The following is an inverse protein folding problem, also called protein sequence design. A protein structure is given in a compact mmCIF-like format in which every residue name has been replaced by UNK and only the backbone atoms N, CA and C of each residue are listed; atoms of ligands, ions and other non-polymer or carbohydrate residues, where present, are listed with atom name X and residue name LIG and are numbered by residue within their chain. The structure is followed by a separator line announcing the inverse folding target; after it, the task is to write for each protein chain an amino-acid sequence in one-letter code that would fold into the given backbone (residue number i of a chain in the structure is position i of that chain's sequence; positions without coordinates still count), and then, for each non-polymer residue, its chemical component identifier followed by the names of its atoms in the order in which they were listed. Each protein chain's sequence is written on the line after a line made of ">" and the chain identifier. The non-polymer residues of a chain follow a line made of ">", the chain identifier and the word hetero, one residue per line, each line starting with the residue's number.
data_IF_950143477520
#
_entry.id   IF_950143477520
#
_cell.length_a   1.000
_cell.length_b   1.000
_cell.length_c   1.000
_cell.angle_alpha   90.00
_cell.angle_beta   90.00
_cell.angle_gamma   90.00
#
_symmetry.space_group_name_H-M   'P 1'
#
loop_
_entity.id
_entity.type
_entity.pdbx_description
1 polymer ?
#
# COMPACT_ATOMS: atom_id res chain seq x y z
N UNK A 1 -4.42 1.19 12.24
CA UNK A 1 -3.16 0.58 11.55
C UNK A 1 -3.82 -0.64 10.52
N UNK A 2 -3.24 -0.58 9.14
CA UNK A 2 -2.97 -1.34 7.62
C UNK A 2 -3.45 -3.05 8.69
N UNK A 3 -4.34 -3.04 8.23
CA UNK A 3 -4.51 -5.11 8.58
C UNK A 3 -4.63 -5.30 7.48
N UNK A 4 -3.49 -6.85 7.08
CA UNK A 4 -3.64 -7.55 5.90
C UNK A 4 -4.05 -8.81 6.58
N UNK A 5 -4.90 -9.53 5.60
CA UNK A 5 -5.37 -11.01 5.78
C UNK A 5 -4.95 -11.97 5.02
N UNK A 6 -3.87 -13.12 5.89
CA UNK A 6 -3.06 -13.99 4.87
C UNK A 6 -3.51 -15.26 4.79
N UNK A 7 -3.89 -16.25 3.88
CA UNK A 7 -3.64 -17.44 4.46
C UNK A 7 -2.45 -18.16 4.99
N UNK A 8 -2.61 -18.70 6.28
CA UNK A 8 -1.57 -19.58 7.22
C UNK A 8 -0.88 -20.44 6.62
N UNK A 9 -1.94 -21.25 5.84
CA UNK A 9 -0.88 -22.05 5.04
C UNK A 9 0.02 -21.74 4.23
N UNK A 10 -0.57 -21.23 3.55
CA UNK A 10 0.47 -20.55 2.01
C UNK A 10 1.31 -19.41 3.05
N UNK A 11 1.28 -18.59 4.06
CA UNK A 11 2.07 -18.24 4.50
C UNK A 11 3.77 -18.82 5.29
N UNK A 12 2.78 -20.06 5.81
CA UNK A 12 4.07 -21.29 6.67
C UNK A 12 4.24 -22.09 5.48
N UNK A 13 3.75 -22.13 4.42
CA UNK A 13 4.64 -22.84 3.16
C UNK A 13 4.99 -21.83 2.42
N UNK A 14 5.09 -20.42 2.43
CA UNK A 14 6.17 -19.53 2.12
C UNK A 14 7.67 -19.54 2.90
N UNK A 15 7.23 -19.53 4.14
CA UNK A 15 8.25 -19.02 5.71
C UNK A 15 9.33 -20.82 5.34
N UNK A 16 8.51 -22.07 4.80
CA UNK A 16 9.24 -23.13 5.18
C UNK A 16 9.06 -23.28 6.64
N UNK A 17 8.45 -22.74 7.83
CA UNK A 17 8.04 -23.95 8.37
C UNK A 17 6.79 -23.69 8.97
N UNK A 18 6.20 -24.54 9.69
CA UNK A 18 5.07 -24.32 10.22
C UNK A 18 5.39 -23.87 11.64
N UNK A 19 4.31 -22.52 12.31
CA UNK A 19 4.29 -22.02 13.45
C UNK A 19 2.83 -22.37 14.00
N UNK A 20 2.91 -22.89 16.03
CA UNK A 20 1.79 -22.38 16.32
C UNK A 20 1.63 -21.39 16.55
N UNK A 21 0.24 -20.50 16.98
CA UNK A 21 -0.23 -19.11 16.78
C UNK A 21 0.15 -18.72 17.94
N UNK A 22 0.70 -19.22 19.28
CA UNK A 22 1.82 -18.35 19.64
C UNK A 22 3.25 -18.44 19.77
N UNK A 23 4.08 -19.22 18.86
CA UNK A 23 4.95 -19.07 18.39
C UNK A 23 5.25 -17.59 16.52
N UNK A 24 4.01 -17.86 16.26
CA UNK A 24 3.70 -16.76 15.24
C UNK A 24 3.77 -15.16 15.95
N UNK A 25 3.02 -15.23 16.67
CA UNK A 25 2.50 -14.15 17.49
C UNK A 25 3.93 -13.54 18.28
N UNK A 26 4.54 -14.48 18.86
CA UNK A 26 6.03 -13.85 19.00
C UNK A 26 6.96 -13.39 18.19
N UNK A 27 7.12 -14.23 17.06
CA UNK A 27 8.01 -13.43 16.00
C UNK A 27 6.97 -11.99 15.53
N UNK A 28 5.68 -12.34 15.51
CA UNK A 28 5.44 -10.64 14.63
C UNK A 28 5.65 -9.71 16.37
N UNK A 29 5.82 -9.72 17.23
CA UNK A 29 6.41 -9.21 18.20
C UNK A 29 7.52 -8.49 18.49
N UNK A 30 8.74 -9.16 17.96
CA UNK A 30 9.79 -9.13 17.92
C UNK A 30 10.31 -8.44 16.80
N UNK A 31 9.35 -8.60 15.89
CA UNK A 31 9.67 -7.97 14.34
C UNK A 31 8.83 -6.43 14.49
N UNK A 32 8.24 -6.27 15.65
CA UNK A 32 7.42 -5.05 15.40
C UNK A 32 5.72 -4.84 14.54
N UNK A 33 5.23 -6.27 14.47
CA UNK A 33 4.01 -6.71 13.88
C UNK A 33 2.91 -7.04 14.94
N UNK A 34 1.90 -7.37 14.73
CA UNK A 34 0.41 -7.89 15.76
C UNK A 34 -0.52 -8.70 14.95
N UNK A 35 -0.29 -9.62 15.64
CA UNK A 35 -1.34 -10.82 14.73
C UNK A 35 -2.92 -10.40 15.76
N UNK A 36 -3.74 -10.00 15.07
CA UNK A 36 -4.88 -9.08 15.21
C UNK A 36 -6.16 -10.10 16.07
N UNK A 37 -6.49 -10.77 14.80
CA UNK A 37 -6.95 -11.79 15.04
C UNK A 37 -7.01 -13.39 13.85
N UNK A 38 -7.08 -14.61 14.75
CA UNK A 38 -7.43 -15.86 13.58
C UNK A 38 -8.37 -15.82 13.58
N UNK A 39 -8.76 -16.07 11.87
CA UNK A 39 -10.20 -16.43 11.99
C UNK A 39 -10.70 -17.37 10.94
N UNK A 40 -11.69 -17.56 9.87
CA UNK A 40 -11.83 -18.55 9.17
C UNK A 40 -12.60 -17.80 7.82
N UNK A 41 -12.72 -17.78 6.46
CA UNK A 41 -13.33 -17.19 5.60
C UNK A 41 -14.18 -17.04 5.97
N UNK A 42 -15.62 -17.69 6.30
CA UNK A 42 -16.85 -18.64 6.75
C UNK A 42 -17.14 -17.91 7.96
N UNK A 43 -16.38 -17.58 8.73
CA UNK A 43 -16.43 -16.37 9.90
C UNK A 43 -16.59 -15.14 9.48
N UNK A 44 -15.35 -14.80 8.55
CA UNK A 44 -15.28 -13.22 8.22
C UNK A 44 -16.62 -12.72 7.25
N UNK A 45 -17.42 -13.90 6.24
CA UNK A 45 -18.16 -13.43 5.49
C UNK A 45 -19.31 -13.66 6.20
N UNK A 46 -19.78 -14.14 7.40
CA UNK A 46 -20.71 -13.96 8.54
C UNK A 46 -21.10 -12.60 9.56
N UNK A 47 -19.77 -12.26 9.64
CA UNK A 47 -19.35 -10.96 10.30
C UNK A 47 -19.78 -9.81 9.72
N UNK A 48 -19.31 -9.70 8.04
CA UNK A 48 -19.43 -8.84 7.19
C UNK A 48 -20.87 -8.98 6.68
N UNK A 49 -21.93 -9.69 6.43
CA UNK A 49 -23.34 -9.99 5.82
C UNK A 49 -24.32 -10.35 6.97
N UNK A 50 -23.87 -10.41 8.08
CA UNK A 50 -24.97 -11.02 9.03
C UNK A 50 -25.40 -12.18 8.73
N UNK A 51 -26.54 -12.64 9.44
CA UNK A 51 -27.04 -13.87 9.31
C UNK A 51 -28.03 -14.27 7.81
N UNK A 52 -27.74 -13.53 7.15
CA UNK A 52 -28.24 -13.64 5.49
C UNK A 52 -27.11 -14.39 4.81
N UNK A 53 -25.97 -15.21 5.40
CA UNK A 53 -25.73 -15.38 3.83
C UNK A 53 -25.44 -16.55 3.63
N UNK A 54 -26.37 -16.79 2.31
CA UNK A 54 -27.28 -18.13 1.78
C UNK A 54 -26.18 -18.91 2.08
N UNK A 55 -26.22 -20.23 2.63
CA UNK A 55 -25.72 -21.65 2.90
C UNK A 55 -25.40 -22.30 1.75
N UNK A 56 -24.33 -21.60 0.36
CA UNK A 56 -24.69 -21.98 -1.29
C UNK A 56 -23.66 -21.69 -1.75
N UNK A 57 -21.90 -21.34 -1.33
CA UNK A 57 -21.23 -21.65 -1.57
C UNK A 57 -20.42 -22.27 -1.10
N UNK A 58 -19.78 -23.42 -1.30
CA UNK A 58 -19.05 -24.28 -0.93
C UNK A 58 -17.66 -22.93 -0.43
N UNK A 59 -17.82 -22.31 1.05
CA UNK A 59 -17.19 -21.56 1.65
C UNK A 59 -15.77 -22.47 2.10
N UNK A 60 -14.14 -21.80 1.85
CA UNK A 60 -13.02 -22.15 2.74
C UNK A 60 -13.33 -22.78 3.65
N UNK A 61 -12.71 -23.52 4.49
CA UNK A 61 -12.65 -23.58 5.70
C UNK A 61 -11.38 -22.91 6.16
N UNK A 62 -10.40 -22.45 4.75
CA UNK A 62 -9.26 -22.04 4.99
C UNK A 62 -9.31 -21.46 6.43
N UNK A 63 -7.75 -21.48 7.40
CA UNK A 63 -7.43 -20.14 8.45
C UNK A 63 -6.90 -18.92 7.73
N UNK A 64 -7.61 -17.69 8.58
CA UNK A 64 -6.43 -16.65 7.91
C UNK A 64 -6.22 -15.87 9.28
N UNK A 65 -4.87 -15.05 9.36
CA UNK A 65 -4.35 -14.91 10.07
C UNK A 65 -4.61 -13.11 9.48
N UNK A 66 -5.05 -12.18 10.25
CA UNK A 66 -4.93 -10.90 10.51
C UNK A 66 -4.16 -10.16 11.33
N UNK A 67 -3.06 -9.64 10.40
CA UNK A 67 -1.97 -8.88 10.76
C UNK A 67 -1.96 -7.27 10.82
N UNK A 68 -1.84 -6.93 11.82
CA UNK A 68 -1.75 -5.33 12.26
C UNK A 68 -0.12 -4.65 11.87
N UNK A 69 0.33 -4.06 10.69
CA UNK A 69 1.30 -4.32 10.07
C UNK A 69 1.29 -2.22 10.45
N UNK A 70 2.66 -1.69 10.74
CA UNK A 70 2.69 -0.03 10.73
C UNK A 70 2.38 0.52 9.67
N UNK A 71 2.12 1.92 10.01
CA UNK A 71 1.76 2.28 8.80
C UNK A 71 2.48 3.12 7.85
N UNK A 72 3.92 2.36 8.13
CA UNK A 72 5.21 3.44 7.38
C UNK A 72 5.66 2.02 6.59
N UNK A 73 5.37 0.69 6.64
CA UNK A 73 5.64 -0.33 6.22
C UNK A 73 5.31 -0.33 4.62
N UNK A 74 5.37 -0.12 3.87
CA UNK A 74 4.26 -0.47 2.90
C UNK A 74 4.92 -1.60 2.11
N UNK A 75 6.02 -2.19 2.42
CA UNK A 75 6.75 -3.34 1.88
C UNK A 75 6.15 -4.64 2.63
N UNK A 76 5.17 -4.29 3.55
CA UNK A 76 4.78 -5.52 3.99
C UNK A 76 3.59 -5.95 3.48
N UNK A 77 2.67 -5.01 3.08
CA UNK A 77 1.15 -4.81 2.99
C UNK A 77 0.55 -6.62 1.97
N UNK A 78 1.40 -7.49 1.55
CA UNK A 78 1.06 -8.63 1.05
C UNK A 78 1.74 -9.39 0.97
N UNK A 79 1.86 -10.96 1.08
CA UNK A 79 2.18 -11.97 1.65
C UNK A 79 3.80 -12.05 1.49
N UNK A 80 4.10 -11.56 -0.18
CA UNK A 80 5.42 -12.09 -0.29
C UNK A 80 6.44 -10.62 0.04
N UNK A 81 5.65 -9.42 0.60
CA UNK A 81 6.58 -8.62 1.18
C UNK A 81 6.94 -8.85 2.84
N UNK A 82 5.67 -9.26 3.44
CA UNK A 82 5.59 -10.07 4.87
C UNK A 82 6.56 -10.89 5.25
N UNK A 83 6.36 -12.54 4.15
CA UNK A 83 7.57 -13.25 3.49
C UNK A 83 8.81 -12.97 3.45
N UNK A 84 9.54 -11.78 3.08
CA UNK A 84 10.53 -11.61 2.31
C UNK A 84 11.23 -10.62 3.94
N UNK A 85 10.52 -9.60 4.22
CA UNK A 85 10.69 -9.01 5.75
C UNK A 85 11.18 -9.93 6.81
N UNK A 86 10.01 -10.96 7.37
CA UNK A 86 10.50 -12.35 8.01
C UNK A 86 11.76 -12.93 7.39
N UNK A 87 11.67 -13.28 6.70
CA UNK A 87 13.00 -14.23 6.41
C UNK A 87 14.34 -13.70 6.29
N UNK A 88 14.48 -12.07 6.35
CA UNK A 88 15.62 -11.31 6.48
C UNK A 88 15.55 -10.97 7.52
N UNK A 89 14.47 -10.45 8.14
CA UNK A 89 14.81 -10.69 9.76
C UNK A 89 15.43 -11.50 10.46
N UNK A 90 14.80 -13.00 10.42
CA UNK A 90 15.29 -14.37 10.98
C UNK A 90 16.83 -14.78 10.39
N UNK A 91 17.53 -13.83 9.49
CA UNK A 91 19.06 -14.15 8.59
C UNK A 91 18.62 -15.17 7.70
N UNK A 92 17.92 -15.72 7.40
CA UNK A 92 17.19 -17.18 6.24
C UNK A 92 17.34 -16.59 5.01
N UNK A 93 17.38 -15.65 4.63
CA UNK A 93 16.87 -14.58 2.79
C UNK A 93 17.65 -13.63 3.20
N UNK A 94 18.46 -13.21 2.81
CA UNK A 94 19.83 -11.94 1.84
C UNK A 94 18.52 -11.27 1.47
N UNK A 95 18.58 -10.25 1.69
CA UNK A 95 18.14 -9.39 1.31
C UNK A 95 18.08 -8.67 -0.12
N UNK A 96 16.69 -8.92 -0.80
CA UNK A 96 16.88 -8.85 -2.74
C UNK A 96 17.08 -7.45 -3.03
N UNK A 97 17.78 -8.10 -4.02
CA UNK A 97 18.82 -6.79 -5.25
C UNK A 97 17.55 -6.88 -6.40
N UNK A 98 17.20 -5.95 -6.49
CA UNK A 98 16.08 -5.25 -7.49
C UNK A 98 17.10 -4.00 -8.29
N UNK A 99 16.77 -4.54 -9.81
CA UNK A 99 17.67 -4.81 -11.01
C UNK A 99 16.71 -3.85 -12.11
N UNK A 100 17.24 -3.07 -12.98
CA UNK A 100 16.30 -1.93 -14.05
C UNK A 100 16.79 -3.01 -15.26
N UNK A 101 16.19 -2.97 -16.36
CA UNK A 101 16.78 -3.36 -17.49
C UNK A 101 16.39 -2.46 -18.37
N UNK A 102 17.54 -1.77 -19.00
CA UNK A 102 17.51 -0.97 -19.82
C UNK A 102 17.10 -1.50 -21.35
N UNK A 103 15.91 -1.25 -22.13
CA UNK A 103 15.68 -1.04 -23.07
C UNK A 103 15.87 -0.02 -23.91
N UNK A 104 16.54 -0.16 -25.23
CA UNK A 104 16.68 0.72 -26.58
C UNK A 104 15.33 1.00 -26.58
N UNK A 105 14.72 0.54 -27.23
CA UNK A 105 13.15 0.38 -27.47
C UNK A 105 12.22 -0.32 -26.42
N UNK A 106 12.02 0.68 -24.97
CA UNK A 106 11.40 0.54 -24.27
C UNK A 106 9.73 0.86 -24.53
N UNK A 107 8.67 0.72 -23.93
CA UNK A 107 7.49 0.82 -24.15
C UNK A 107 7.20 2.74 -23.58
N UNK A 108 6.48 3.16 -24.15
CA UNK A 108 5.90 5.02 -23.84
C UNK A 108 4.97 5.42 -23.26
N UNK A 109 4.50 6.15 -22.40
CA UNK A 109 3.35 6.30 -22.56
C UNK A 109 3.67 7.90 -22.40
N UNK A 110 2.31 8.74 -23.35
CA UNK A 110 2.37 9.95 -23.61
C UNK A 110 1.31 11.02 -23.26
N UNK A 111 1.47 11.71 -22.07
CA UNK A 111 0.65 12.54 -21.49
C UNK A 111 0.12 13.68 -22.21
N UNK A 112 -1.16 14.14 -22.56
CA UNK A 112 -1.57 14.91 -23.08
C UNK A 112 -1.76 16.57 -22.00
N UNK A 113 -1.84 17.01 -23.14
CA UNK A 113 -2.27 18.63 -22.47
C UNK A 113 -3.67 18.77 -21.95
N UNK A 114 -4.58 18.16 -22.60
CA UNK A 114 -5.89 17.71 -21.59
C UNK A 114 -5.69 17.12 -20.22
N UNK A 115 -5.09 16.57 -19.86
CA UNK A 115 -4.56 15.65 -18.20
C UNK A 115 -4.87 17.27 -17.42
N UNK A 116 -4.21 18.44 -17.79
CA UNK A 116 -3.94 19.28 -16.21
C UNK A 116 -5.48 19.92 -15.93
N UNK A 117 -6.21 19.58 -16.92
CA UNK A 117 -7.96 19.79 -16.29
C UNK A 117 -8.47 19.29 -15.35
N UNK A 118 -8.00 17.70 -14.96
CA UNK A 118 -8.43 16.93 -13.99
C UNK A 118 -7.49 17.44 -13.16
N UNK A 119 -6.48 17.80 -12.52
CA UNK A 119 -6.01 17.73 -11.63
C UNK A 119 -6.74 19.39 -10.15
N UNK A 120 -7.57 19.33 -10.45
CA UNK A 120 -8.42 20.75 -9.03
C UNK A 120 -8.87 19.94 -8.83
N UNK A 121 -9.42 18.29 -9.43
CA UNK A 121 -10.91 17.66 -8.64
C UNK A 121 -10.51 16.35 -8.12
N UNK A 122 -9.32 16.45 -8.12
CA UNK A 122 -8.63 14.99 -7.30
C UNK A 122 -8.34 15.45 -5.89
N UNK A 123 -8.47 16.91 -5.22
CA UNK A 123 -7.63 16.95 -4.08
C UNK A 123 -9.11 17.07 -3.22
N UNK A 124 -9.48 16.05 -2.95
CA UNK A 124 -10.54 15.79 -1.43
C UNK A 124 -9.92 14.74 -0.56
N UNK A 125 -8.99 15.20 0.14
CA UNK A 125 -8.25 14.08 1.68
C UNK A 125 -9.13 13.03 2.41
N UNK A 126 -8.17 11.83 2.51
CA UNK A 126 -7.97 11.09 3.90
C UNK A 126 -7.49 9.76 3.90
N UNK A 127 -6.66 8.87 4.28
CA UNK A 127 -6.29 7.82 4.91
C UNK A 127 -5.84 6.75 4.13
N UNK A 128 -4.43 6.51 3.96
CA UNK A 128 -3.19 5.38 3.56
C UNK A 128 -3.03 6.00 2.50
N UNK A 129 -1.61 5.74 2.01
CA UNK A 129 -0.94 6.03 0.85
C UNK A 129 -1.41 6.40 -0.31
N UNK A 130 -2.02 5.49 -0.85
CA UNK A 130 -3.09 6.06 -2.44
C UNK A 130 -4.61 6.37 -1.98
N UNK A 131 -4.61 6.77 -0.78
CA UNK A 131 -6.17 7.22 0.09
C UNK A 131 -7.22 6.91 -0.35
N UNK A 132 -7.33 5.45 -0.82
CA UNK A 132 -8.37 5.38 -1.54
C UNK A 132 -8.64 5.59 -2.90
N UNK A 133 -7.69 5.73 -3.69
CA UNK A 133 -7.43 5.95 -5.00
C UNK A 133 -7.58 7.49 -5.20
N UNK A 134 -8.10 8.56 -4.24
CA UNK A 134 -7.68 9.74 -4.59
C UNK A 134 -6.81 10.43 -4.95
N UNK A 135 -5.56 9.86 -4.15
CA UNK A 135 -4.19 9.97 -4.12
C UNK A 135 -3.49 9.62 -5.11
N UNK A 136 -3.38 8.03 -5.31
CA UNK A 136 -2.69 7.00 -6.49
C UNK A 136 -3.73 6.19 -7.31
N UNK A 137 -3.97 5.56 -8.15
CA UNK A 137 -4.22 4.76 -8.73
C UNK A 137 -3.71 4.29 -9.88
N UNK A 138 -3.63 2.76 -9.26
CA UNK A 138 -2.69 1.68 -9.81
C UNK A 138 -3.94 0.64 -10.95
N UNK A 139 -3.39 0.41 -12.00
CA UNK A 139 -4.04 -0.30 -13.03
C UNK A 139 -2.80 -1.75 -13.03
N UNK A 140 -3.34 -2.47 -14.02
CA UNK A 140 -2.67 -3.70 -14.47
C UNK A 140 -3.37 -3.94 -14.98
N UNK A 141 -2.17 -4.52 -16.21
CA UNK A 141 -2.82 -4.71 -17.83
C UNK A 141 -2.02 -6.10 -18.16
N UNK A 142 -2.82 -7.03 -18.33
CA UNK A 142 -2.08 -8.15 -19.59
C UNK A 142 -1.28 -7.04 -20.81
N UNK A 143 0.15 -7.35 -21.19
CA UNK A 143 0.44 -5.92 -21.97
C UNK A 143 0.36 -7.31 -23.56
N UNK A 144 0.27 -8.37 -23.64
CA UNK A 144 0.24 -9.21 -24.74
C UNK A 144 -1.21 -8.71 -25.71
N UNK A 145 -2.01 -8.59 -25.14
CA UNK A 145 -3.35 -7.97 -25.26
C UNK A 145 -3.11 -6.56 -26.16
N UNK A 146 -2.41 -5.68 -25.49
CA UNK A 146 -2.32 -4.33 -25.76
C UNK A 146 -1.22 -4.05 -26.72
N UNK A 147 -0.95 -3.04 -26.97
CA UNK A 147 -0.16 -2.60 -28.80
C UNK A 147 0.72 -0.79 -27.95
N UNK A 148 1.48 -0.42 -27.49
CA UNK A 148 2.13 0.61 -27.33
C UNK A 148 2.66 1.21 -28.83
N UNK A 149 2.64 2.75 -28.91
CA UNK A 149 2.82 3.27 -27.85
C UNK A 149 1.36 3.82 -26.81
N UNK A 150 1.13 3.95 -25.59
CA UNK A 150 0.03 4.22 -25.11
C UNK A 150 -0.02 5.65 -24.87
N UNK A 151 -1.33 6.43 -24.52
CA UNK A 151 -1.66 7.67 -24.21
C UNK A 151 -2.49 8.29 -22.73
N UNK A 152 -1.95 9.12 -21.88
CA UNK A 152 -2.81 9.45 -21.06
C UNK A 152 -3.59 10.61 -21.29
N UNK A 153 -4.88 10.84 -21.25
CA UNK A 153 -5.53 11.67 -21.61
C UNK A 153 -7.13 11.59 -21.18
N UNK A 154 -7.25 13.04 -21.29
CA UNK A 154 -8.70 13.26 -20.82
C UNK A 154 -9.67 13.96 -21.65
N UNK A 155 -11.09 13.42 -21.18
CA UNK A 155 -12.23 13.37 -22.40
C UNK A 155 -13.28 13.27 -22.12
N UNK A 156 -14.31 14.21 -22.63
CA UNK A 156 -15.47 14.24 -22.03
C UNK A 156 -16.26 12.87 -21.57
N UNK A 157 -16.98 13.05 -20.64
CA UNK A 157 -17.51 11.42 -20.33
C UNK A 157 -18.24 10.65 -21.73
N UNK A 158 -18.96 11.03 -22.22
CA UNK A 158 -19.65 11.08 -23.61
C UNK A 158 -19.39 10.73 -24.73
N UNK A 159 -17.58 10.76 -24.48
CA UNK A 159 -16.89 10.67 -25.97
C UNK A 159 -16.09 9.31 -25.55
N UNK A 160 -15.89 9.01 -24.08
CA UNK A 160 -15.18 7.35 -23.78
C UNK A 160 -16.07 6.51 -23.60
N UNK A 161 -16.23 5.59 -24.58
CA UNK A 161 -16.81 3.96 -24.53
C UNK A 161 -15.63 3.28 -24.60
N UNK A 162 -15.81 2.27 -23.97
CA UNK A 162 -15.68 0.83 -23.43
C UNK A 162 -16.01 0.05 -22.88
N UNK A 163 -15.40 -0.99 -22.77
CA UNK A 163 -15.84 -2.61 -21.77
C UNK A 163 -15.43 -2.42 -20.61
N UNK A 164 -15.85 -2.28 -19.72
CA UNK A 164 -15.69 -2.10 -18.47
C UNK A 164 -15.05 -3.38 -17.55
N UNK A 165 -14.45 -3.53 -16.90
CA UNK A 165 -14.25 -5.05 -15.90
C UNK A 165 -15.14 -5.99 -15.59
N UNK A 166 -15.73 -7.00 -15.90
CA UNK A 166 -16.78 -8.00 -15.79
C UNK A 166 -18.36 -7.26 -16.08
N UNK A 167 -17.85 -6.37 -17.62
CA UNK A 167 -18.96 -5.98 -18.10
C UNK A 167 -19.35 -6.83 -19.17
N UNK A 168 -20.77 -6.77 -19.79
CA UNK A 168 -21.17 -7.82 -21.34
C UNK A 168 -20.93 -6.79 -22.52
N UNK A 169 -21.43 -5.74 -21.80
CA UNK A 169 -21.45 -5.08 -22.93
C UNK A 169 -20.16 -3.59 -23.07
N UNK A 170 -20.40 -2.62 -24.04
CA UNK A 170 -19.59 -1.30 -23.83
C UNK A 170 -20.18 -0.28 -23.33
N UNK A 171 -20.23 0.66 -22.69
CA UNK A 171 -20.80 1.67 -22.19
C UNK A 171 -19.52 2.59 -22.25
N UNK A 172 -20.74 3.71 -22.08
CA UNK A 172 -19.99 5.35 -22.01
C UNK A 172 -19.99 5.62 -20.97
N UNK A 173 -18.50 6.49 -20.26
CA UNK A 173 -18.10 6.58 -19.29
C UNK A 173 -19.33 6.82 -18.64
N UNK A 174 -20.08 8.10 -18.84
CA UNK A 174 -21.42 8.72 -18.47
C UNK A 174 -22.78 7.25 -17.94
N UNK A 175 -23.11 6.20 -18.75
CA UNK A 175 -23.14 5.22 -18.06
C UNK A 175 -22.60 4.36 -17.34
N UNK A 176 -21.60 4.22 -17.33
CA UNK A 176 -20.96 3.70 -16.31
C UNK A 176 -20.52 4.26 -14.70
N UNK A 177 -20.69 5.72 -15.06
CA UNK A 177 -21.05 5.73 -13.64
C UNK A 177 -22.21 6.09 -12.90
N UNK A 178 -23.36 5.70 -13.47
CA UNK A 178 -24.75 5.73 -13.32
C UNK A 178 -25.19 4.68 -13.02
N UNK A 179 -24.00 3.31 -13.37
CA UNK A 179 -24.50 1.99 -13.37
C UNK A 179 -23.84 1.59 -11.72
N UNK A 180 -22.30 2.17 -11.62
CA UNK A 180 -21.40 1.97 -10.54
C UNK A 180 -21.99 2.96 -8.96
N UNK A 181 -23.38 3.61 -9.50
CA UNK A 181 -23.62 4.80 -8.32
C UNK A 181 -24.56 3.84 -7.34
N UNK A 182 -24.96 2.44 -7.67
CA UNK A 182 -25.70 1.98 -7.00
C UNK A 182 -24.54 0.59 -6.30
N UNK A 183 -23.54 0.49 -7.02
CA UNK A 183 -22.49 -0.69 -6.25
C UNK A 183 -21.24 -0.18 -5.67
N UNK A 184 -22.03 -1.35 -4.21
CA UNK A 184 -21.29 -0.99 -2.69
C UNK A 184 -19.96 -0.42 -2.48
N UNK A 185 -19.18 -0.86 -3.84
CA UNK A 185 -17.71 -0.72 -3.64
C UNK A 185 -17.02 0.57 -3.92
N UNK A 186 -17.72 0.70 -5.40
CA UNK A 186 -17.70 1.76 -6.32
C UNK A 186 -17.91 2.95 -5.90
N UNK A 187 -18.82 3.11 -5.65
CA UNK A 187 -19.85 4.11 -5.49
C UNK A 187 -18.68 5.33 -4.77
N UNK A 188 -17.96 5.17 -3.32
CA UNK A 188 -17.13 5.91 -2.83
C UNK A 188 -16.19 6.56 -4.01
N UNK A 189 -15.58 6.14 -4.96
CA UNK A 189 -14.72 6.45 -5.85
C UNK A 189 -15.31 7.36 -6.96
N UNK A 190 -16.77 7.31 -7.78
CA UNK A 190 -17.06 8.02 -8.23
C UNK A 190 -17.12 9.48 -8.17
N UNK A 191 -17.31 10.09 -6.80
CA UNK A 191 -17.33 11.17 -6.55
C UNK A 191 -15.73 11.74 -6.62
N UNK A 192 -14.70 11.57 -7.20
CA UNK A 192 -13.08 11.72 -7.49
C UNK A 192 -13.31 12.62 -8.84
N UNK A 193 -13.96 11.97 -9.84
CA UNK A 193 -13.84 12.67 -10.81
C UNK A 193 -15.17 13.10 -11.00
N UNK A 194 -16.37 13.25 -10.45
CA UNK A 194 -17.79 13.02 -11.06
C UNK A 194 -17.96 14.55 -11.44
N UNK A 195 -17.42 15.14 -10.89
CA UNK A 195 -17.67 17.02 -11.33
C UNK A 195 -16.69 17.75 -12.34
N UNK A 196 -16.08 16.73 -12.65
CA UNK A 196 -14.59 17.38 -13.55
C UNK A 196 -15.34 17.27 -15.17
N UNK A 197 -15.13 17.87 -16.19
CA UNK A 197 -15.50 18.65 -17.19
C UNK A 197 -15.02 17.07 -18.50
N UNK A 198 -13.96 16.47 -17.93
CA UNK A 198 -13.23 15.69 -18.93
C UNK A 198 -12.65 14.69 -17.60
N UNK A 199 -13.08 13.60 -18.26
CA UNK A 199 -12.44 12.37 -17.20
C UNK A 199 -10.96 11.82 -17.68
N UNK A 200 -10.09 10.86 -16.76
CA UNK A 200 -8.99 10.52 -17.57
C UNK A 200 -9.26 9.36 -18.03
N UNK A 201 -8.37 8.38 -19.06
CA UNK A 201 -8.52 7.85 -20.14
C UNK A 201 -6.88 7.29 -20.84
N UNK A 202 -6.74 5.60 -20.77
CA UNK A 202 -5.46 5.68 -21.04
C UNK A 202 -5.98 4.77 -21.98
N UNK A 203 -5.39 4.98 -23.37
CA UNK A 203 -5.65 4.03 -24.46
C UNK A 203 -4.36 3.45 -25.22
N UNK A 204 -4.43 2.76 -25.77
CA UNK A 204 -3.46 2.10 -26.92
C UNK A 204 -2.92 2.69 -27.97
N UNK A 205 -1.97 1.91 -29.10
CA UNK A 205 -2.05 2.61 -30.06
C UNK A 205 -2.89 2.59 -31.16
N UNK A 206 -3.69 1.91 -31.22
CA UNK A 206 -5.06 1.41 -32.00
C UNK A 206 -6.62 2.21 -31.86
N UNK A 207 -5.74 2.93 -30.39
CA UNK A 207 -6.94 3.88 -29.82
C UNK A 207 -7.75 2.95 -28.89
N UNK A 208 -7.60 1.86 -28.51
CA UNK A 208 -8.43 0.83 -27.43
C UNK A 208 -8.37 1.55 -26.08
N UNK A 209 -9.36 1.70 -25.47
CA UNK A 209 -9.55 2.31 -23.92
C UNK A 209 -8.90 0.88 -23.01
N UNK A 210 -7.66 1.31 -22.27
CA UNK A 210 -7.16 0.54 -21.50
C UNK A 210 -8.02 0.57 -19.99
N UNK A 211 -8.05 1.79 -19.55
CA UNK A 211 -8.12 1.90 -18.06
C UNK A 211 -9.44 3.82 -17.93
N UNK A 212 -9.95 3.61 -17.42
CA UNK A 212 -10.57 4.76 -16.60
C UNK A 212 -10.20 5.05 -15.03
N UNK A 213 -8.76 5.66 -15.18
CA UNK A 213 -8.57 5.98 -13.66
C UNK A 213 -9.39 6.83 -12.85
N UNK A 214 -9.56 7.42 -11.98
CA UNK A 214 -9.33 6.01 -10.74
C UNK A 214 -10.58 4.97 -10.73
N UNK A 215 -11.37 4.84 -11.42
CA UNK A 215 -12.77 4.22 -11.34
C UNK A 215 -12.54 2.85 -11.99
N UNK A 216 -12.15 2.34 -12.86
CA UNK A 216 -12.44 1.08 -13.63
C UNK A 216 -11.26 0.97 -14.34
N UNK A 217 -10.63 -0.30 -14.38
CA UNK A 217 -9.85 -1.23 -15.70
C UNK A 217 -10.96 -1.35 -17.17
N UNK A 218 -10.31 -2.13 -18.23
CA UNK A 218 -11.06 -2.22 -18.94
C UNK A 218 -10.54 -4.03 -18.94
N UNK A 219 -12.06 -4.52 -19.76
CA UNK A 219 -12.04 -6.18 -19.79
C UNK A 219 -11.18 -6.70 -21.05
N UNK A 220 -10.97 -5.59 -22.00
CA UNK A 220 -9.52 -6.46 -22.79
C UNK A 220 -8.51 -6.27 -22.71
N UNK A 221 -7.68 -5.62 -21.56
CA UNK A 221 -6.66 -6.14 -20.99
C UNK A 221 -6.49 -6.69 -19.56
N UNK A 222 -7.76 -6.96 -19.30
CA UNK A 222 -8.03 -8.17 -17.96
C UNK A 222 -6.65 -9.04 -17.93
N UNK A 223 -6.12 -8.98 -16.64
CA UNK A 223 -5.17 -9.96 -15.94
C UNK A 223 -6.10 -11.04 -15.50
N UNK A 224 -5.64 -12.58 -16.23
CA UNK A 224 -6.00 -13.37 -16.11
C UNK A 224 -4.87 -15.04 -15.42
N UNK A 225 -5.05 -15.68 -14.86
CA UNK A 225 -3.83 -16.77 -14.77
C UNK A 225 -3.09 -16.87 -15.91
N UNK A 226 -3.12 -16.91 -16.95
CA UNK A 226 -2.27 -17.53 -18.25
C UNK A 226 -1.83 -15.83 -18.68
N UNK A 227 -1.73 -14.64 -18.13
CA UNK A 227 -1.24 -13.54 -18.21
C UNK A 227 0.55 -13.80 -17.60
N UNK A 228 1.30 -13.40 -18.78
CA UNK A 228 2.78 -13.54 -18.85
C UNK A 228 3.55 -12.57 -18.54
N UNK A 229 3.25 -11.31 -19.31
CA UNK A 229 4.07 -10.00 -19.44
C UNK A 229 2.55 -8.84 -18.63
N UNK A 230 2.76 -8.30 -17.91
CA UNK A 230 1.99 -6.93 -16.95
C UNK A 230 2.64 -5.90 -17.11
N UNK A 231 1.61 -5.28 -17.93
CA UNK A 231 2.15 -3.89 -18.01
C UNK A 231 1.13 -3.02 -16.67
N UNK A 232 1.97 -2.03 -15.61
CA UNK A 232 1.81 -1.49 -14.86
C UNK A 232 1.30 -0.25 -15.01
N UNK A 233 0.36 0.69 -14.94
CA UNK A 233 0.13 2.20 -14.79
C UNK A 233 -0.43 2.78 -13.39
N UNK A 234 0.10 4.25 -13.03
CA UNK A 234 0.26 4.51 -11.60
C UNK A 234 -0.48 5.99 -12.63
N UNK A 235 -1.64 6.78 -11.98
CA UNK A 235 -2.28 7.42 -11.76
C UNK A 235 -2.00 8.64 -10.57
N UNK A 236 -1.50 9.62 -10.40
CA UNK A 236 -1.76 10.72 -9.27
C UNK A 236 -1.84 11.83 -9.48
N UNK A 237 -2.15 12.51 -8.25
CA UNK A 237 -2.10 13.62 -8.21
C UNK A 237 -0.90 14.44 -7.61
N UNK A 238 0.12 13.09 -6.78
CA UNK A 238 1.60 13.36 -6.26
C UNK A 238 2.24 12.35 -6.77
N UNK A 239 3.63 12.93 -7.46
CA UNK A 239 4.28 12.20 -8.26
C UNK A 239 5.19 11.33 -7.70
N UNK A 240 5.55 11.63 -6.46
CA UNK A 240 6.71 11.21 -5.20
C UNK A 240 5.96 9.96 -4.88
N UNK A 241 4.61 9.85 -4.57
CA UNK A 241 3.59 9.08 -4.02
C UNK A 241 3.54 7.88 -5.58
N UNK A 242 3.16 8.46 -6.26
CA UNK A 242 2.95 7.09 -7.82
C UNK A 242 4.28 6.17 -7.75
N UNK A 243 5.56 7.14 -7.99
CA UNK A 243 6.43 6.56 -7.69
C UNK A 243 7.06 5.46 -6.70
N UNK A 244 6.85 5.83 -6.07
CA UNK A 244 7.27 5.09 -4.60
C UNK A 244 5.93 3.63 -4.70
N UNK A 245 4.62 3.70 -5.29
CA UNK A 245 3.91 2.78 -5.37
C UNK A 245 3.88 2.09 -6.34
N UNK A 246 4.30 2.94 -7.52
CA UNK A 246 4.72 1.74 -8.83
C UNK A 246 6.00 1.12 -8.46
N UNK A 247 7.26 1.41 -7.90
CA UNK A 247 8.52 0.68 -7.11
C UNK A 247 7.87 -0.37 -6.07
N UNK A 248 7.30 0.16 -5.41
CA UNK A 248 6.99 -0.77 -4.20
C UNK A 248 5.88 -2.21 -4.97
N UNK A 249 4.94 -2.09 -5.90
CA UNK A 249 4.46 -3.12 -6.40
C UNK A 249 5.33 -3.62 -7.34
N UNK A 250 6.26 -3.12 -8.32
CA UNK A 250 7.24 -3.82 -8.99
C UNK A 250 8.25 -4.42 -8.00
N UNK A 251 8.74 -4.40 -6.95
CA UNK A 251 9.66 -5.06 -5.77
C UNK A 251 9.26 -5.76 -5.52
N UNK A 252 7.77 -6.00 -5.14
CA UNK A 252 6.81 -7.32 -4.70
C UNK A 252 7.10 -8.20 -5.79
N UNK A 253 6.48 -8.36 -6.64
CA UNK A 253 5.85 -9.06 -7.96
C UNK A 253 6.97 -9.60 -8.66
N UNK A 254 8.26 -8.56 -8.74
CA UNK A 254 9.44 -9.60 -9.63
C UNK A 254 9.54 -9.89 -9.45
N UNK A 255 9.86 -10.99 -8.08
CA UNK A 255 10.28 -12.14 -7.19
C UNK A 255 9.08 -13.59 -8.45
N UNK A 256 8.16 -13.09 -8.94
CA UNK A 256 7.51 -14.17 -9.90
C UNK A 256 7.95 -13.85 -11.31
N UNK A 257 9.19 -13.00 -11.71
CA UNK A 257 9.19 -12.59 -13.07
C UNK A 257 10.55 -13.92 -13.36
N UNK A 258 10.51 -14.26 -14.43
CA UNK A 258 11.41 -15.36 -15.04
C UNK A 258 12.35 -14.68 -14.88
N UNK A 259 13.21 -13.06 -15.19
CA UNK A 259 14.12 -12.87 -14.69
C UNK A 259 13.98 -11.97 -13.12
N UNK A 260 14.18 -13.02 -12.12
CA UNK A 260 13.95 -12.65 -10.58
C UNK A 260 14.49 -11.45 -10.42
N UNK A 261 13.69 -10.64 -9.98
CA UNK A 261 14.10 -9.47 -9.14
C UNK A 261 14.51 -8.25 -10.29
N UNK A 262 14.33 -8.00 -11.71
CA UNK A 262 14.04 -7.39 -12.44
C UNK A 262 12.95 -6.96 -13.06
N UNK A 263 13.19 -6.02 -13.45
CA UNK A 263 11.81 -4.67 -14.39
C UNK A 263 11.98 -3.89 -15.27
N UNK A 264 11.49 -4.08 -16.35
CA UNK A 264 11.18 -3.38 -17.41
C UNK A 264 11.05 -1.63 -17.27
N UNK A 265 11.70 -1.05 -17.36
CA UNK A 265 11.52 0.62 -17.97
C UNK A 265 10.48 0.95 -18.85
N UNK A 266 9.55 1.97 -18.62
CA UNK A 266 9.33 2.47 -19.64
C UNK A 266 9.22 4.37 -19.56
N UNK A 267 9.07 4.75 -20.62
CA UNK A 267 8.97 5.97 -21.01
C UNK A 267 7.91 6.82 -20.72
N UNK A 268 8.09 8.03 -20.01
CA UNK A 268 6.86 8.59 -19.54
C UNK A 268 7.09 10.18 -20.24
N UNK A 269 6.40 10.64 -20.71
CA UNK A 269 6.70 11.82 -21.93
C UNK A 269 5.39 12.65 -21.01
N UNK A 270 5.91 13.75 -20.77
CA UNK A 270 4.72 15.17 -20.25
C UNK A 270 4.70 15.85 -21.47
N UNK A 271 3.67 16.47 -21.13
CA UNK A 271 3.04 17.28 -22.41
C UNK A 271 4.00 18.19 -22.55
N UNK A 272 5.42 18.51 -22.64
CA UNK A 272 5.73 19.66 -22.89
C UNK A 272 7.05 18.63 -24.00
N UNK A 273 6.92 17.39 -23.75
CA UNK A 273 7.90 16.52 -24.98
C UNK A 273 9.25 16.11 -23.88
N UNK A 274 9.10 16.71 -22.60
CA UNK A 274 10.19 16.14 -21.87
C UNK A 274 10.04 14.21 -21.31
N UNK A 275 10.70 13.61 -21.07
CA UNK A 275 10.19 12.07 -20.31
C UNK A 275 10.99 12.03 -19.26
N UNK A 276 10.72 10.91 -18.34
CA UNK A 276 11.53 10.69 -17.41
C UNK A 276 10.88 8.89 -17.73
N UNK A 277 12.13 7.86 -17.06
CA UNK A 277 12.31 6.71 -17.08
C UNK A 277 11.25 6.29 -15.92
N UNK A 278 10.64 4.94 -15.74
CA UNK A 278 10.05 4.52 -14.44
C UNK A 278 9.64 2.81 -14.97
N UNK A 279 9.62 2.24 -13.62
CA UNK A 279 10.12 2.59 -12.65
C UNK A 279 11.52 3.46 -11.72
N UNK A 280 11.70 4.02 -10.75
CA UNK A 280 12.90 4.20 -10.35
C UNK A 280 14.01 3.27 -9.71
N UNK A 281 13.47 2.63 -8.84
CA UNK A 281 14.26 1.91 -7.69
C UNK A 281 15.26 2.75 -7.62
N UNK A 282 15.50 3.81 -6.75
CA UNK A 282 16.57 4.26 -6.34
C UNK A 282 16.93 3.87 -5.16
N UNK A 283 18.42 3.41 -4.64
CA UNK A 283 18.95 3.08 -3.78
C UNK A 283 19.86 4.54 -3.46
N UNK A 284 19.46 4.62 -1.71
CA UNK A 284 19.91 5.74 -1.10
C UNK A 284 21.26 5.37 -0.90
N UNK A 285 22.72 5.70 -0.64
CA UNK A 285 23.79 5.26 0.36
C UNK A 285 23.82 6.78 1.06
N UNK A 286 23.79 6.40 2.96
CA UNK A 286 24.05 7.11 3.71
C UNK A 286 25.16 6.84 4.29
N UNK A 287 25.94 8.05 4.60
CA UNK A 287 26.86 7.59 5.70
C UNK A 287 27.50 8.02 6.97
N UNK A 288 27.77 7.29 8.40
CA UNK A 288 27.15 7.74 9.36
C UNK A 288 28.21 7.80 10.09
N UNK A 289 28.32 8.37 11.37
CA UNK A 289 28.95 8.14 12.70
C UNK A 289 28.19 7.58 13.51
N UNK A 290 29.15 6.20 13.75
CA UNK A 290 29.08 4.66 14.73
C UNK A 290 28.86 5.44 16.18
N UNK A 291 29.47 6.32 16.77
CA UNK A 291 30.04 6.54 18.03
C UNK A 291 28.39 7.84 18.37
N UNK A 292 27.91 8.28 18.02
CA UNK A 292 27.20 9.47 17.67
C UNK A 292 25.61 8.14 17.95
N UNK A 293 25.99 7.47 16.92
CA UNK A 293 24.75 6.12 17.16
C UNK A 293 24.75 5.75 18.19
N UNK A 294 25.58 5.41 18.51
CA UNK A 294 25.56 4.21 20.24
C UNK A 294 25.47 5.26 21.21
N UNK A 295 25.30 6.21 21.43
CA UNK A 295 25.37 7.81 22.50
C UNK A 295 23.50 7.61 22.37
N UNK A 296 23.11 7.43 21.38
CA UNK A 296 21.76 7.13 21.43
C UNK A 296 20.89 6.23 22.08
N UNK A 297 21.24 5.12 21.65
CA UNK A 297 20.61 3.94 22.03
C UNK A 297 21.61 3.48 23.45
N UNK A 298 22.30 3.70 23.52
CA UNK A 298 23.09 3.18 24.94
C UNK A 298 23.97 1.92 24.47
N UNK A 299 23.79 1.21 23.59
CA UNK A 299 24.61 0.14 23.14
C UNK A 299 26.22 0.44 22.75
N UNK A 300 27.00 -0.59 22.73
CA UNK A 300 28.22 -0.53 21.91
C UNK A 300 28.06 -1.62 20.50
N UNK A 301 27.79 -1.02 19.46
CA UNK A 301 28.19 -1.70 18.36
C UNK A 301 29.11 -0.80 16.86
N UNK A 302 29.75 -1.92 16.19
CA UNK A 302 29.83 -1.13 15.26
C UNK A 302 29.06 -0.64 14.31
N UNK A 303 28.24 0.21 14.30
CA UNK A 303 27.24 -0.30 12.49
C UNK A 303 26.07 1.33 12.73
N UNK A 304 26.29 2.19 12.17
CA UNK A 304 25.07 2.84 11.09
C UNK A 304 24.24 3.79 11.96
N UNK A 305 23.41 4.02 11.68
CA UNK A 305 22.52 5.97 11.61
C UNK A 305 21.31 6.36 12.16
N UNK A 306 20.77 7.71 12.48
CA UNK A 306 20.23 8.18 13.32
C UNK A 306 19.55 8.11 14.47
N UNK A 307 18.17 7.33 13.54
CA UNK A 307 16.75 7.50 13.95
C UNK A 307 16.19 6.67 13.57
N UNK A 308 15.92 6.63 12.61
CA UNK A 308 15.11 5.50 12.03
C UNK A 308 15.81 4.04 11.38
N UNK A 309 17.20 4.20 11.22
CA UNK A 309 17.86 3.28 11.17
C UNK A 309 17.85 2.30 12.63
N UNK A 310 17.89 3.28 14.28
CA UNK A 310 17.64 2.81 15.07
C UNK A 310 16.69 2.39 15.35
N UNK A 311 15.63 2.43 15.28
CA UNK A 311 14.23 1.42 15.32
C UNK A 311 14.33 0.06 14.18
N UNK A 312 14.78 0.29 13.33
CA UNK A 312 15.04 -1.11 12.50
C UNK A 312 15.89 -1.99 13.27
N UNK A 313 17.18 -1.51 13.94
CA UNK A 313 18.52 -2.19 14.55
C UNK A 313 18.07 -2.81 15.54
N UNK A 314 16.82 -1.46 16.27
CA UNK A 314 16.21 -1.89 17.88
C UNK A 314 15.15 -2.85 17.83
N UNK A 315 14.49 -3.08 16.50
CA UNK A 315 13.64 -4.08 16.42
C UNK A 315 14.39 -5.57 16.02
N UNK A 316 15.50 -5.25 15.19
CA UNK A 316 16.88 -6.75 15.17
C UNK A 316 17.30 -7.20 16.29
N UNK A 317 18.13 -6.20 17.29
CA UNK A 317 18.28 -6.47 18.36
C UNK A 317 17.26 -7.15 19.29
N UNK A 318 15.73 -6.76 19.36
CA UNK A 318 14.92 -7.21 20.55
C UNK A 318 14.98 -6.27 20.79
N UNK A 319 13.80 -5.39 21.58
CA UNK A 319 13.59 -4.06 22.57
C UNK A 319 13.92 -5.14 24.06
N UNK A 320 13.62 -6.34 24.12
CA UNK A 320 13.53 -6.88 25.94
C UNK A 320 14.92 -7.29 26.33
N UNK A 321 16.33 -7.02 25.00
CA UNK A 321 17.31 -7.43 24.99
C UNK A 321 18.02 -5.73 26.04
N UNK A 322 17.29 -4.82 25.21
CA UNK A 322 17.80 -3.72 25.81
C UNK A 322 17.68 -3.56 27.54
N UNK A 323 19.12 -3.30 27.58
CA UNK A 323 19.28 -3.34 29.46
C UNK A 323 18.46 -1.86 29.72
N UNK A 324 17.57 -1.98 30.69
CA UNK A 324 17.08 -0.77 31.34
C UNK A 324 17.80 0.26 31.95
N UNK A 325 17.94 1.37 31.50
CA UNK A 325 18.37 2.34 32.50
C UNK A 325 17.65 3.52 32.90
N UNK A 326 17.83 3.89 34.27
CA UNK A 326 17.11 5.00 35.05
C UNK A 326 18.00 6.37 33.76
N UNK A 327 16.92 7.18 33.59
CA UNK A 327 17.07 8.69 33.32
C UNK A 327 18.37 9.48 34.44
N UNK A 328 19.29 9.75 33.91
CA UNK A 328 20.44 10.38 35.07
C UNK A 328 19.61 11.86 35.61
N UNK A 329 18.30 12.01 34.74
CA UNK A 329 18.11 13.81 34.80
C UNK A 329 17.39 14.18 35.85
N UNK A 330 17.80 14.35 37.20
CA UNK A 330 16.82 14.63 38.50
C UNK A 330 15.99 16.16 37.45
N UNK A 331 14.99 16.29 37.29
CA UNK A 331 13.75 16.63 37.21
C UNK A 331 13.01 17.43 38.10
N UNK A 332 12.66 18.59 38.88
CA UNK A 332 11.81 19.24 39.87
C UNK A 332 10.34 19.46 39.02
N UNK A 333 9.88 18.47 38.91
CA UNK A 333 8.29 18.70 39.04
C UNK A 333 7.76 19.63 39.40
N UNK A 334 7.12 20.75 39.08
CA UNK A 334 5.77 21.10 39.72
C UNK A 334 4.31 21.17 38.99
N UNK A 335 3.41 21.46 39.75
CA UNK A 335 2.12 21.19 39.75
C UNK A 335 2.08 22.31 38.99
N UNK A 336 1.19 22.47 38.43
CA UNK A 336 0.41 24.10 37.72
C UNK A 336 -0.21 24.24 38.62
N UNK A 337 -0.69 25.37 39.47
CA UNK A 337 -1.39 25.92 40.54
C UNK A 337 -3.16 25.91 40.24
N UNK A 338 -3.21 26.18 39.07
CA UNK A 338 -4.60 25.96 38.78
C UNK A 338 -5.54 24.24 38.82
N UNK A 339 -4.51 23.49 38.20
CA UNK A 339 -4.73 22.00 38.37
C UNK A 339 -4.89 21.63 39.73
N UNK A 340 -3.58 22.12 40.70
CA UNK A 340 -3.70 21.63 42.28
C UNK A 340 -4.81 22.13 42.63
N UNK A 341 -5.29 23.51 42.24
CA UNK A 341 -6.71 24.12 43.60
C UNK A 341 -7.45 23.27 42.63
N UNK A 342 -7.76 22.99 41.67
CA UNK A 342 -9.07 22.30 41.29
C UNK A 342 -9.07 20.88 41.79
N UNK A 343 -7.92 19.93 41.66
CA UNK A 343 -8.17 18.81 42.53
C UNK A 343 -8.74 18.54 43.80
N UNK A 344 -8.36 20.10 44.72
CA UNK A 344 -7.91 20.38 46.27
C UNK A 344 -10.07 20.66 46.54
N UNK A 345 -10.39 21.47 45.28
CA UNK A 345 -11.82 21.49 44.97
C UNK A 345 -12.88 20.31 45.04
N UNK A 346 -12.34 19.42 43.89
CA UNK A 346 -12.57 17.88 43.35
C UNK A 346 -12.88 17.43 44.96
N UNK A 347 -11.82 17.27 45.53
CA UNK A 347 -11.84 16.88 46.71
C UNK A 347 -12.81 16.89 47.93
N UNK A 348 -12.77 18.06 48.31
CA UNK A 348 -13.41 18.39 49.21
C UNK A 348 -14.87 18.67 48.89
N UNK A 349 -15.61 18.77 47.85
CA UNK A 349 -16.91 18.49 46.71
C UNK A 349 -16.97 16.72 46.97
N UNK A 350 -16.25 16.28 46.87
CA UNK A 350 -16.46 14.84 47.03
C UNK A 350 -16.73 14.40 48.62
N UNK A 351 -15.79 14.91 49.68
CA UNK A 351 -16.47 14.47 50.69
C UNK A 351 -17.96 14.87 51.50
N UNK A 352 -17.96 16.15 50.43
CA UNK A 352 -19.67 16.60 51.00
C UNK A 352 -20.46 15.82 50.20
N UNK A 353 -20.33 15.41 49.40
CA UNK A 353 -21.67 14.21 49.10
C UNK A 353 -21.52 12.87 49.22
N UNK A 354 -20.66 12.62 50.57
CA UNK A 354 -20.59 11.12 51.37
C UNK A 354 -21.58 11.78 53.07
N UNK A 355 -21.59 13.04 53.10
CA UNK A 355 -22.14 13.45 55.29
C UNK A 355 -23.82 13.83 54.63
N UNK A 356 -24.42 13.31 53.11
CA UNK A 356 -25.77 13.60 53.55
C UNK A 356 -26.36 12.43 53.27
#
# INVERSE_FOLDING_TARGET
>A
MPTISVNRDALFAALGRSYTDDEFQDLCFEFGLELDEVTTEKQMLMKEQGDQAKVGAAVSEEILYRIDIPANRYDLLCLEGLVNGLLVFQGKKAPPTYKLKKYEDCYSLHLTPATLQIRPFADKLHQNICRKRTLVAIGTHDLDTIQGPFVYDALPPSEIQFKALNQQQEMTATQLMELYSNHAQLKQYLGIIRDSPVYPVIKDKNGVTLSMPPIINGDHSKITLNTKNVFIECTATDLTKATVVLDTIVCMFSEYCGDKYEAQQCKVFAPDGTYELYPKLQYREEVINVEKANSYIGIQHDVIHACDLYEDIAIAYGYNNIARREPSVVCAGRQQPINKLTEQLRHELFKRRHCY
#
